data_IF_620885804597
#
_entry.id   IF_620885804597
#
_cell.length_a   1.000
_cell.length_b   1.000
_cell.length_c   1.000
_cell.angle_alpha   90.00
_cell.angle_beta   90.00
_cell.angle_gamma   90.00
#
_symmetry.space_group_name_H-M   'P 1'
#
loop_
_entity.id
_entity.type
_entity.pdbx_description
1 polymer ?
#
# COMPACT_ATOMS: atom_id res chain seq x y z
N UNK A 1 1.26 3.35 15.28
CA UNK A 1 2.06 2.69 14.58
C UNK A 1 1.67 2.21 13.06
N UNK A 2 2.48 2.69 12.05
CA UNK A 2 1.66 2.43 10.64
C UNK A 2 2.09 0.90 10.27
N UNK A 3 0.94 0.73 9.35
CA UNK A 3 1.46 -0.74 8.81
C UNK A 3 1.04 -0.29 7.72
N UNK A 4 1.31 -1.04 6.36
CA UNK A 4 1.05 -0.96 5.09
C UNK A 4 0.32 -2.39 4.51
N UNK A 5 -1.26 -2.21 3.89
CA UNK A 5 -1.32 -3.46 3.71
C UNK A 5 -1.86 -3.51 2.15
N UNK A 6 -1.14 -5.05 1.78
CA UNK A 6 -0.55 -4.51 0.17
C UNK A 6 -1.66 -5.86 -0.20
N UNK A 7 -2.47 -5.30 -0.99
CA UNK A 7 -3.48 -6.59 -2.01
C UNK A 7 -2.86 -6.93 -3.10
N UNK A 8 -2.49 -8.11 -2.92
CA UNK A 8 -1.85 -9.07 -4.18
C UNK A 8 -2.04 -9.00 -5.79
N UNK A 9 -1.84 -9.16 -6.36
CA UNK A 9 -2.76 -9.29 -7.64
C UNK A 9 -2.52 -10.20 -8.33
N UNK A 10 -3.44 -10.54 -8.69
CA UNK A 10 -4.51 -11.84 -9.32
C UNK A 10 -3.99 -12.18 -10.95
N UNK A 11 -4.49 -13.18 -11.68
CA UNK A 11 -4.23 -13.29 -12.71
C UNK A 11 -5.59 -12.22 -13.77
N UNK A 12 -6.65 -12.50 -12.94
CA UNK A 12 -7.93 -11.33 -13.60
C UNK A 12 -7.67 -9.90 -13.11
N UNK A 13 -7.16 -9.46 -12.02
CA UNK A 13 -6.31 -7.95 -11.99
C UNK A 13 -5.36 -7.38 -12.73
N UNK A 14 -4.62 -8.56 -13.70
CA UNK A 14 -3.55 -8.05 -14.50
C UNK A 14 -4.32 -8.59 -15.56
N UNK A 15 -5.03 -8.50 -16.10
CA UNK A 15 -5.81 -8.60 -17.22
C UNK A 15 -6.69 -7.44 -17.57
N UNK A 16 -6.73 -6.79 -16.78
CA UNK A 16 -7.75 -5.62 -16.20
C UNK A 16 -8.76 -5.90 -16.26
N UNK A 17 -9.59 -7.29 -15.55
CA UNK A 17 -10.99 -7.01 -15.32
C UNK A 17 -11.55 -6.16 -13.86
N UNK A 18 -12.18 -5.37 -14.24
CA UNK A 18 -12.69 -4.72 -13.15
C UNK A 18 -13.45 -5.20 -12.11
N UNK A 19 -13.66 -4.54 -11.23
CA UNK A 19 -14.58 -5.15 -9.98
C UNK A 19 -16.43 -5.09 -10.11
N UNK A 20 -17.12 -5.43 -9.91
CA UNK A 20 -18.69 -5.22 -10.28
C UNK A 20 -18.79 -4.45 -9.19
N UNK A 21 -20.10 -4.10 -9.24
CA UNK A 21 -20.53 -2.66 -8.90
C UNK A 21 -20.89 -2.61 -7.10
N UNK A 22 -21.12 -4.40 -6.87
CA UNK A 22 -21.52 -4.78 -5.45
C UNK A 22 -19.89 -4.81 -4.58
N UNK A 23 -19.08 -5.44 -5.55
CA UNK A 23 -17.48 -5.58 -4.72
C UNK A 23 -17.02 -3.75 -4.53
N UNK A 24 -17.41 -2.91 -5.29
CA UNK A 24 -17.07 -1.51 -5.73
C UNK A 24 -17.59 -0.38 -4.59
N UNK A 25 -19.14 -1.13 -4.21
CA UNK A 25 -19.64 -0.72 -3.03
C UNK A 25 -19.52 -1.10 -1.67
N UNK A 26 -19.05 -2.08 -1.55
CA UNK A 26 -18.26 -2.91 -0.31
C UNK A 26 -17.12 -2.07 0.32
N UNK A 27 -16.31 -2.29 -0.84
CA UNK A 27 -14.96 -1.42 -0.89
C UNK A 27 -15.20 0.04 -0.24
N UNK A 28 -15.95 0.61 -0.75
CA UNK A 28 -16.46 2.15 -0.59
C UNK A 28 -16.49 2.38 0.63
N UNK A 29 -17.56 1.60 1.07
CA UNK A 29 -17.89 1.38 2.76
C UNK A 29 -17.19 1.18 3.60
N UNK A 30 -16.02 0.04 3.28
CA UNK A 30 -14.53 -0.23 4.10
C UNK A 30 -14.26 1.16 4.42
N UNK A 31 -13.49 1.83 3.49
CA UNK A 31 -12.81 2.46 2.78
C UNK A 31 -13.62 4.07 4.04
N UNK A 32 -14.79 4.47 3.72
CA UNK A 32 -15.40 4.95 4.56
C UNK A 32 -15.65 4.32 6.59
N UNK A 33 -15.02 3.11 6.82
CA UNK A 33 -14.96 2.86 8.44
C UNK A 33 -13.45 3.21 8.37
N UNK A 34 -12.56 3.15 7.50
CA UNK A 34 -11.15 3.11 7.95
C UNK A 34 -11.18 4.98 7.73
N UNK A 35 -11.79 6.00 7.71
CA UNK A 35 -11.63 7.48 7.15
C UNK A 35 -12.59 7.54 8.49
N UNK A 36 -13.61 7.17 8.89
CA UNK A 36 -14.36 7.19 10.29
C UNK A 36 -13.80 7.34 11.53
N UNK A 37 -12.78 6.26 10.85
CA UNK A 37 -12.49 5.71 12.64
C UNK A 37 -10.69 6.66 12.74
N UNK A 38 -10.47 7.46 11.68
CA UNK A 38 -9.43 7.84 11.75
C UNK A 38 -7.97 7.33 11.47
N UNK A 39 -7.88 6.23 10.55
CA UNK A 39 -6.86 5.43 10.74
C UNK A 39 -5.97 5.63 9.28
N UNK A 40 -6.92 5.89 7.78
CA UNK A 40 -7.13 5.61 6.94
C UNK A 40 -5.28 7.12 6.37
N UNK A 41 -4.12 6.56 6.40
CA UNK A 41 -3.42 7.40 5.79
C UNK A 41 -3.50 7.89 4.17
N UNK A 42 -3.56 6.59 3.56
CA UNK A 42 -3.52 6.40 2.19
C UNK A 42 -4.45 5.32 2.04
N UNK A 43 -4.97 4.91 0.92
CA UNK A 43 -5.27 4.00 -0.04
C UNK A 43 -5.78 3.48 -1.61
N UNK A 44 -5.39 2.79 -2.43
CA UNK A 44 -5.82 3.28 -3.66
C UNK A 44 -5.23 1.68 -4.19
N UNK A 45 -6.23 1.36 -5.70
CA UNK A 45 -5.87 0.50 -6.44
C UNK A 45 -4.90 0.95 -7.28
N UNK A 46 -4.15 -0.23 -8.09
CA UNK A 46 -2.84 0.22 -8.87
C UNK A 46 -3.57 -0.35 -10.21
N UNK A 47 -2.53 -0.20 -11.37
CA UNK A 47 -3.16 -0.47 -12.65
C UNK A 47 -2.43 -1.63 -12.85
N UNK A 48 -2.63 -2.75 -14.10
CA UNK A 48 -2.11 -3.82 -14.28
C UNK A 48 -0.56 -3.68 -14.77
N UNK A 49 0.30 -4.63 -14.25
CA UNK A 49 1.64 -4.81 -14.34
C UNK A 49 2.25 -3.82 -16.30
N UNK A 50 1.39 -4.22 -17.13
CA UNK A 50 1.24 -4.08 -18.23
C UNK A 50 1.36 -2.52 -18.63
N UNK A 51 0.99 -1.66 -17.64
CA UNK A 51 1.28 0.16 -17.49
C UNK A 51 2.45 0.26 -16.85
N UNK A 52 3.25 -1.00 -15.90
CA UNK A 52 4.03 -0.18 -14.86
C UNK A 52 5.77 -0.48 -15.16
N UNK A 53 6.62 0.65 -14.93
CA UNK A 53 7.74 0.12 -15.15
C UNK A 53 8.47 -0.14 -14.15
N UNK A 54 9.57 -0.68 -13.72
CA UNK A 54 10.43 -1.68 -13.22
C UNK A 54 11.69 -0.17 -13.14
N UNK A 55 12.30 0.38 -12.09
CA UNK A 55 13.63 0.66 -12.13
C UNK A 55 14.05 0.17 -11.10
N UNK A 56 15.71 -0.93 -11.43
CA UNK A 56 16.33 -1.51 -10.54
C UNK A 56 17.83 -0.50 -10.89
N UNK A 57 18.90 -1.19 -9.60
CA UNK A 57 20.10 -0.39 -9.02
C UNK A 57 20.91 -1.44 -8.75
N UNK A 58 21.33 -2.31 -10.11
CA UNK A 58 21.91 -3.66 -10.44
C UNK A 58 23.33 -3.28 -9.29
N UNK A 59 24.48 -2.17 -9.99
CA UNK A 59 25.41 -2.03 -9.23
C UNK A 59 26.01 -0.87 -8.56
N UNK A 60 26.11 -0.88 -7.27
CA UNK A 60 26.21 -0.08 -6.47
C UNK A 60 26.82 1.27 -6.79
N UNK A 61 26.68 2.43 -6.78
CA UNK A 61 27.38 3.45 -7.53
C UNK A 61 26.82 3.86 -9.11
N UNK A 62 25.76 2.49 -9.82
CA UNK A 62 25.73 2.31 -11.62
C UNK A 62 24.48 2.97 -11.45
N UNK A 63 24.37 2.85 -13.01
CA UNK A 63 23.37 3.78 -13.57
C UNK A 63 22.58 2.76 -13.55
N UNK A 64 21.19 3.30 -13.38
CA UNK A 64 19.83 2.27 -13.15
C UNK A 64 19.17 2.04 -14.60
N UNK A 65 18.50 0.67 -14.04
CA UNK A 65 17.83 0.01 -15.07
C UNK A 65 16.34 0.47 -15.33
N UNK A 66 16.23 0.46 -16.93
CA UNK A 66 14.55 0.55 -16.32
C UNK A 66 13.88 -0.49 -17.22
N UNK A 67 12.53 -1.20 -17.26
CA UNK A 67 12.36 -2.28 -17.80
C UNK A 67 10.59 -1.73 -17.77
N UNK A 68 10.24 -1.78 -18.98
CA UNK A 68 8.37 -1.49 -19.03
C UNK A 68 7.79 -2.91 -18.71
N UNK A 69 6.82 -3.01 -18.28
CA UNK A 69 6.03 -4.58 -18.45
C UNK A 69 5.74 -5.00 -19.10
N UNK A 70 4.74 -5.90 -19.54
CA UNK A 70 3.80 -6.93 -17.70
C UNK A 70 5.01 -7.35 -17.04
N UNK A 71 5.03 -7.67 -15.92
CA UNK A 71 6.25 -8.68 -15.25
C UNK A 71 5.14 -10.26 -15.20
N UNK A 72 6.15 -10.75 -14.93
CA UNK A 72 5.87 -12.37 -15.30
C UNK A 72 5.18 -13.11 -14.06
N UNK A 73 5.35 -12.75 -12.98
CA UNK A 73 4.86 -13.30 -11.40
C UNK A 73 3.67 -12.44 -10.78
N UNK A 74 2.26 -12.83 -11.60
CA UNK A 74 1.18 -11.86 -11.26
C UNK A 74 1.28 -12.11 -9.64
N UNK A 75 1.01 -12.95 -9.53
CA UNK A 75 0.90 -13.90 -7.43
C UNK A 75 1.56 -12.82 -6.81
N UNK A 76 3.09 -12.30 -7.29
CA UNK A 76 4.08 -11.42 -6.42
C UNK A 76 3.67 -9.68 -6.63
N UNK A 77 2.85 -9.33 -7.58
CA UNK A 77 3.09 -8.06 -8.02
C UNK A 77 1.68 -7.83 -7.32
N UNK A 78 1.66 -6.49 -6.80
CA UNK A 78 0.77 -5.72 -6.30
C UNK A 78 -1.06 -5.05 -7.03
N UNK A 79 -1.78 -5.50 -6.37
CA UNK A 79 -2.73 -4.86 -7.07
C UNK A 79 -3.22 -3.45 -6.39
N UNK A 80 -2.92 -3.45 -5.34
CA UNK A 80 -3.53 -2.21 -4.43
C UNK A 80 -3.08 -1.96 -3.47
N UNK A 81 -2.95 -0.90 -2.46
CA UNK A 81 -2.24 -0.67 -1.09
C UNK A 81 -3.12 0.01 -0.21
N UNK A 82 -3.06 0.26 1.15
CA UNK A 82 -3.38 1.01 2.49
C UNK A 82 -2.40 1.00 3.14
N UNK A 83 -2.28 2.54 3.72
CA UNK A 83 -1.65 3.08 4.51
C UNK A 83 -2.58 3.45 5.91
N UNK A 84 -2.09 2.48 7.01
CA UNK A 84 -3.39 2.64 8.49
C UNK A 84 -2.20 3.02 9.54
N UNK A 85 -3.01 3.79 10.09
CA UNK A 85 -1.93 4.22 11.79
C UNK A 85 -2.88 3.91 12.77
N UNK A 86 -2.28 2.67 13.51
CA UNK A 86 -3.00 1.68 14.41
C UNK A 86 -2.38 1.47 15.37
N UNK A 87 -2.88 1.29 16.51
CA UNK A 87 -2.38 1.47 17.99
C UNK A 87 -1.52 0.04 18.38
N UNK A 88 -1.82 -1.22 17.55
CA UNK A 88 -0.97 -2.62 17.57
C UNK A 88 -1.17 -3.05 16.29
N UNK A 89 -0.17 -4.35 16.30
CA UNK A 89 -0.33 -5.08 15.41
C UNK A 89 -2.17 -6.12 14.76
N UNK A 90 -2.11 -6.16 16.33
CA UNK A 90 -3.60 -7.21 16.67
C UNK A 90 -4.77 -6.12 15.82
N UNK A 91 -4.59 -4.52 15.70
CA UNK A 91 -5.45 -3.49 15.48
C UNK A 91 -5.50 -3.89 13.64
N UNK A 92 -4.02 -3.99 13.77
CA UNK A 92 -3.90 -3.78 12.14
C UNK A 92 -4.45 -4.93 11.29
N UNK A 93 -4.61 -6.50 11.96
CA UNK A 93 -4.64 -7.53 11.79
C UNK A 93 -6.27 -7.45 11.79
N UNK A 94 -7.08 -6.87 12.79
CA UNK A 94 -8.48 -6.75 12.62
C UNK A 94 -8.95 -5.74 11.60
N UNK A 95 -8.15 -4.59 11.41
CA UNK A 95 -8.96 -4.37 10.01
C UNK A 95 -8.86 -4.42 8.99
N UNK A 96 -7.89 -5.89 8.76
CA UNK A 96 -7.50 -6.27 7.33
C UNK A 96 -8.76 -7.40 7.46
N UNK A 97 -9.10 -8.01 8.54
CA UNK A 97 -9.96 -9.16 8.58
C UNK A 97 -10.99 -8.31 7.78
N UNK A 98 -11.38 -7.43 8.02
CA UNK A 98 -12.68 -6.71 7.68
C UNK A 98 -12.92 -6.55 6.06
N UNK A 99 -11.63 -6.14 5.38
CA UNK A 99 -11.60 -5.91 4.30
C UNK A 99 -12.58 -7.14 3.13
N UNK A 100 -13.42 -6.58 2.49
CA UNK A 100 -13.73 -7.51 1.64
C UNK A 100 -12.81 -8.30 1.07
N UNK A 101 -13.11 -9.06 0.08
CA UNK A 101 -12.44 -10.06 -0.35
C UNK A 101 -12.06 -9.02 -2.12
N UNK A 102 -10.71 -8.46 -1.50
CA UNK A 102 -10.03 -7.48 -2.99
C UNK A 102 -10.38 -7.70 -4.11
N UNK A 103 -10.65 -9.17 -4.50
CA UNK A 103 -10.97 -9.05 -5.97
C UNK A 103 -12.50 -9.75 -6.27
N UNK A 104 -12.88 -10.38 -5.39
CA UNK A 104 -14.57 -10.77 -5.11
C UNK A 104 -14.70 -12.14 -5.71
N UNK A 105 -13.95 -12.86 -5.99
CA UNK A 105 -14.35 -14.71 -6.47
C UNK A 105 -12.85 -15.27 -5.98
N UNK A 106 -12.92 -15.25 -4.51
CA UNK A 106 -12.48 -15.71 -3.91
C UNK A 106 -10.67 -16.68 -3.92
N UNK A 107 -9.81 -15.21 -4.54
CA UNK A 107 -8.08 -15.24 -4.45
C UNK A 107 -7.66 -13.91 -4.11
N UNK A 108 -8.44 -13.38 -2.92
CA UNK A 108 -7.76 -12.14 -2.20
C UNK A 108 -6.65 -12.35 -1.22
N UNK A 109 -5.69 -11.61 -1.65
CA UNK A 109 -4.54 -11.94 -0.45
C UNK A 109 -4.20 -10.74 -0.01
N UNK A 110 -4.15 -10.13 1.08
CA UNK A 110 -3.24 -9.41 1.68
C UNK A 110 -2.28 -9.47 2.73
N UNK A 111 -1.11 -8.89 1.94
CA UNK A 111 0.32 -8.47 3.15
C UNK A 111 0.37 -7.51 4.07
N UNK A 112 0.11 -7.88 5.37
CA UNK A 112 0.64 -7.19 6.22
C UNK A 112 2.15 -6.40 6.75
N UNK A 113 2.38 -5.83 6.46
CA UNK A 113 3.73 -5.09 6.78
C UNK A 113 3.88 -3.65 7.78
N UNK A 114 4.43 -3.65 8.58
CA UNK A 114 4.84 -2.60 9.40
C UNK A 114 5.74 -1.98 8.77
N UNK A 115 6.01 -0.40 8.58
CA UNK A 115 6.22 0.35 8.09
C UNK A 115 6.71 0.87 9.25
N UNK A 116 8.74 1.37 9.03
CA UNK A 116 9.55 2.01 9.53
C UNK A 116 9.09 3.22 10.17
N UNK A 117 9.28 3.42 11.63
CA UNK A 117 9.56 4.53 11.72
C UNK A 117 11.21 5.21 11.86
N UNK A 118 11.36 6.47 12.50
CA UNK A 118 13.03 6.64 11.99
C UNK A 118 13.75 6.62 13.24
N UNK A 119 12.81 6.08 14.84
CA UNK A 119 13.74 5.71 15.19
C UNK A 119 13.84 4.40 15.59
N UNK A 120 13.32 3.05 14.46
CA UNK A 120 13.34 1.94 14.08
C UNK A 120 14.64 1.91 13.05
N UNK A 121 15.05 3.02 12.44
CA UNK A 121 16.31 2.62 11.76
C UNK A 121 17.76 3.58 12.01
N UNK A 122 17.37 4.47 13.07
CA UNK A 122 18.75 5.16 14.15
C UNK A 122 18.34 5.83 15.53
N UNK A 123 19.82 5.62 15.79
CA UNK A 123 19.60 6.41 17.49
C UNK A 123 19.89 7.93 17.36
N UNK A 124 20.21 8.48 15.97
CA UNK A 124 20.46 9.73 15.68
C UNK A 124 19.32 10.75 16.22
N UNK A 125 19.30 11.79 17.05
CA UNK A 125 18.07 12.66 17.50
C UNK A 125 18.08 13.81 16.39
N UNK A 126 18.75 13.88 15.71
CA UNK A 126 18.74 15.06 14.57
C UNK A 126 18.14 14.40 13.34
N UNK A 127 18.21 13.31 12.86
CA UNK A 127 18.05 12.75 11.91
C UNK A 127 16.63 12.17 12.46
N UNK A 128 16.08 11.89 13.25
CA UNK A 128 15.03 11.60 13.89
C UNK A 128 13.87 12.42 13.81
N UNK A 129 14.93 13.50 14.43
CA UNK A 129 13.88 15.11 14.30
C UNK A 129 13.40 15.40 12.84
N UNK A 130 14.59 15.84 12.33
CA UNK A 130 14.17 16.11 10.64
C UNK A 130 13.24 15.12 9.81
N UNK A 131 13.35 13.75 10.03
CA UNK A 131 12.14 13.15 9.47
C UNK A 131 10.87 13.78 9.20
N UNK A 132 10.65 13.95 11.18
CA UNK A 132 9.52 14.32 11.63
C UNK A 132 9.22 15.77 10.98
N UNK A 133 10.04 16.49 10.74
CA UNK A 133 10.07 18.07 10.47
C UNK A 133 9.23 17.46 8.84
N UNK A 134 9.83 16.59 7.92
CA UNK A 134 9.90 16.53 6.93
C UNK A 134 8.28 15.90 6.35
N UNK A 135 8.06 14.92 7.57
CA UNK A 135 6.94 14.41 7.55
C UNK A 135 5.55 15.79 8.13
N UNK A 136 5.80 16.04 9.01
CA UNK A 136 4.95 17.11 8.88
C UNK A 136 4.50 18.39 7.81
N UNK A 137 5.50 18.53 7.03
CA UNK A 137 5.64 19.56 6.18
C UNK A 137 5.06 18.64 4.93
N UNK A 138 5.20 17.62 4.42
CA UNK A 138 4.38 16.79 3.27
C UNK A 138 2.98 16.80 3.64
N UNK A 139 2.85 16.55 5.23
CA UNK A 139 1.32 16.38 5.35
C UNK A 139 0.30 17.95 5.13
N UNK A 140 1.06 19.14 6.18
CA UNK A 140 0.84 20.30 5.50
C UNK A 140 0.44 20.68 3.83
N UNK A 141 0.97 20.00 3.22
CA UNK A 141 1.15 20.49 1.39
C UNK A 141 0.21 19.81 1.03
N UNK A 142 0.21 18.43 1.43
CA UNK A 142 -1.58 18.22 0.91
C UNK A 142 -2.91 18.86 1.27
N UNK A 143 -2.86 19.73 2.43
CA UNK A 143 -3.92 20.26 2.65
C UNK A 143 -4.41 21.51 2.23
N UNK A 144 -3.16 21.86 1.30
CA UNK A 144 -2.98 23.34 0.58
C UNK A 144 -3.94 22.90 -0.78
#
# INVERSE_FOLDING_TARGET
>A
MRFMMIVKATTDSEAGVLPNQELIDAMMKYNEELVKAGILLAGDGLQPSSKGIRISYPEPGGSPKIVDGPFTEAKELIAGYYLIDVKSREEAIEWALRMPDPHGFGQGEIELRQVFEAEDLTDNPETIAKEAELRKLSEEQKQK
#
